data_IF_921925032731
#
_entry.id   IF_921925032731
#
_cell.length_a   1.000
_cell.length_b   1.000
_cell.length_c   1.000
_cell.angle_alpha   90.00
_cell.angle_beta   90.00
_cell.angle_gamma   90.00
#
_symmetry.space_group_name_H-M   'P 1'
#
loop_
_entity.id
_entity.type
_entity.pdbx_description
1 polymer ?
#
# COMPACT_ATOMS: atom_id res chain seq x y z
N UNK A 1 -12.73 -25.60 -8.20
CA UNK A 1 -11.42 -24.67 -8.17
C UNK A 1 -11.84 -23.40 -7.54
N UNK A 2 -10.59 -22.39 -6.98
CA UNK A 2 -10.92 -21.11 -6.24
C UNK A 2 -11.52 -20.01 -7.73
N UNK A 3 -12.73 -19.04 -7.11
CA UNK A 3 -12.89 -18.42 -8.16
C UNK A 3 -11.91 -17.40 -8.42
N UNK A 4 -11.55 -16.64 -8.58
CA UNK A 4 -11.03 -15.43 -8.71
C UNK A 4 -12.44 -14.25 -8.16
N UNK A 5 -11.66 -13.04 -8.03
CA UNK A 5 -12.46 -11.47 -7.11
C UNK A 5 -12.92 -10.99 -8.26
N UNK A 6 -14.22 -11.20 -8.32
CA UNK A 6 -14.75 -9.93 -9.54
C UNK A 6 -14.19 -8.69 -9.21
N UNK A 7 -13.71 -8.27 -8.23
CA UNK A 7 -13.53 -6.71 -7.79
C UNK A 7 -11.84 -6.57 -8.69
N UNK A 8 -11.26 -7.94 -9.19
CA UNK A 8 -10.16 -8.02 -9.80
C UNK A 8 -9.83 -7.00 -11.39
N UNK A 9 -11.67 -6.94 -12.01
CA UNK A 9 -11.78 -6.67 -13.09
C UNK A 9 -12.20 -4.87 -13.10
N UNK A 10 -11.34 -4.37 -14.00
CA UNK A 10 -11.72 -2.79 -14.71
C UNK A 10 -13.26 -2.89 -14.85
N UNK A 11 -13.91 -1.99 -15.12
CA UNK A 11 -15.29 -1.85 -15.53
C UNK A 11 -15.12 -2.45 -17.24
N UNK A 12 -14.12 -2.05 -18.08
CA UNK A 12 -13.72 -2.48 -19.44
C UNK A 12 -13.76 -3.88 -19.70
N UNK A 13 -12.96 -4.76 -18.65
CA UNK A 13 -12.63 -5.73 -18.54
C UNK A 13 -14.02 -6.66 -18.39
N UNK A 14 -14.76 -6.42 -17.52
CA UNK A 14 -15.46 -6.96 -17.01
C UNK A 14 -16.71 -6.66 -18.20
N UNK A 15 -16.32 -5.55 -18.82
CA UNK A 15 -17.83 -4.91 -20.32
C UNK A 15 -17.85 -6.25 -21.34
N UNK A 16 -16.26 -6.58 -21.29
CA UNK A 16 -15.65 -7.38 -22.22
C UNK A 16 -15.78 -8.75 -21.98
N UNK A 17 -15.76 -9.45 -21.06
CA UNK A 17 -16.08 -10.57 -20.11
C UNK A 17 -17.43 -10.77 -20.49
N UNK A 18 -18.38 -9.98 -20.09
CA UNK A 18 -19.95 -9.98 -20.38
C UNK A 18 -20.54 -10.12 -21.64
N UNK A 19 -19.69 -9.29 -22.57
CA UNK A 19 -20.36 -9.56 -23.98
C UNK A 19 -19.83 -10.97 -24.57
N UNK A 20 -18.26 -11.04 -24.51
CA UNK A 20 -18.06 -12.67 -24.73
C UNK A 20 -18.98 -13.84 -24.05
N UNK A 21 -19.56 -13.51 -23.19
CA UNK A 21 -20.68 -14.47 -22.93
C UNK A 21 -22.22 -13.60 -22.78
N UNK A 22 -22.46 -13.36 -23.95
CA UNK A 22 -23.64 -13.09 -24.87
C UNK A 22 -24.33 -11.81 -24.14
N UNK A 23 -23.69 -11.28 -23.25
CA UNK A 23 -24.29 -10.14 -22.55
C UNK A 23 -24.33 -8.92 -22.94
N UNK A 24 -25.05 -7.82 -22.62
CA UNK A 24 -25.15 -6.45 -23.31
C UNK A 24 -24.00 -5.85 -22.46
N UNK A 25 -23.06 -5.21 -23.27
CA UNK A 25 -21.93 -4.09 -22.58
C UNK A 25 -22.86 -3.07 -21.32
N UNK A 26 -23.93 -2.53 -21.54
CA UNK A 26 -24.99 -2.04 -20.01
C UNK A 26 -24.94 -2.68 -18.88
N UNK A 27 -24.77 -4.16 -18.92
CA UNK A 27 -25.05 -5.04 -18.25
C UNK A 27 -23.38 -4.80 -16.87
N UNK A 28 -22.71 -4.61 -17.28
CA UNK A 28 -21.42 -4.33 -16.78
C UNK A 28 -21.72 -2.94 -15.53
N UNK A 29 -22.54 -1.92 -16.35
CA UNK A 29 -22.65 -1.02 -15.83
C UNK A 29 -23.99 -1.23 -14.54
N UNK A 30 -24.58 -1.90 -14.53
CA UNK A 30 -25.49 -2.40 -13.35
C UNK A 30 -24.81 -3.25 -12.27
N UNK A 31 -24.16 -4.38 -12.99
CA UNK A 31 -23.12 -4.59 -11.92
C UNK A 31 -22.24 -4.04 -11.06
N UNK A 32 -21.74 -3.42 -11.83
CA UNK A 32 -20.39 -1.87 -11.19
C UNK A 32 -21.23 -1.61 -10.15
N UNK A 33 -22.12 -0.68 -10.10
CA UNK A 33 -22.93 0.02 -9.34
C UNK A 33 -23.37 -0.92 -8.57
N UNK A 34 -23.85 -2.43 -8.22
CA UNK A 34 -24.01 -3.22 -7.25
C UNK A 34 -22.92 -3.35 -6.28
N UNK A 35 -21.68 -3.25 -7.18
CA UNK A 35 -20.75 -3.63 -6.40
C UNK A 35 -20.11 -2.46 -5.89
N UNK A 36 -19.98 -1.56 -5.58
CA UNK A 36 -19.25 -0.37 -5.31
C UNK A 36 -19.72 0.59 -4.81
N UNK A 37 -21.39 0.72 -5.21
CA UNK A 37 -21.62 1.86 -4.93
C UNK A 37 -22.94 0.88 -3.81
N UNK A 38 -23.62 0.37 -4.02
CA UNK A 38 -24.60 -0.49 -3.27
C UNK A 38 -23.70 -1.20 -2.53
N UNK A 39 -22.87 -1.86 -2.69
CA UNK A 39 -21.87 -2.80 -1.94
C UNK A 39 -22.49 -3.86 -1.68
N UNK A 40 -23.23 -4.77 -2.58
CA UNK A 40 -23.84 -5.72 -2.54
C UNK A 40 -22.77 -6.89 -2.30
N UNK A 41 -22.76 -7.73 -1.72
CA UNK A 41 -21.65 -8.93 -1.46
C UNK A 41 -22.28 -10.08 -1.82
N UNK A 42 -23.58 -10.33 -2.25
CA UNK A 42 -23.71 -11.41 -2.91
C UNK A 42 -24.29 -11.47 -4.11
N UNK A 43 -24.36 -12.10 -5.56
CA UNK A 43 -25.02 -11.88 -6.55
C UNK A 43 -26.60 -12.52 -6.65
N UNK A 44 -26.86 -12.85 -6.20
CA UNK A 44 -28.19 -13.27 -6.00
C UNK A 44 -28.74 -11.92 -5.42
N UNK A 45 -28.03 -11.15 -4.42
CA UNK A 45 -28.84 -10.43 -4.00
C UNK A 45 -29.15 -8.70 -5.33
N UNK A 46 -28.24 -8.91 -6.15
CA UNK A 46 -28.53 -7.62 -7.71
C UNK A 46 -29.42 -8.07 -7.87
N UNK A 47 -30.73 -7.38 -7.38
CA UNK A 47 -32.07 -7.77 -8.12
C UNK A 47 -32.16 -6.49 -9.38
N UNK A 48 -31.34 -5.61 -9.20
CA UNK A 48 -31.35 -4.90 -10.54
C UNK A 48 -30.83 -5.21 -12.00
N UNK A 49 -29.84 -6.09 -11.66
CA UNK A 49 -28.89 -6.96 -12.65
C UNK A 49 -29.90 -8.69 -13.34
N UNK A 50 -29.79 -8.29 -14.34
CA UNK A 50 -30.40 -10.28 -14.81
C UNK A 50 -29.79 -11.31 -14.65
N UNK A 51 -31.01 -12.56 -14.04
CA UNK A 51 -30.64 -13.87 -13.40
C UNK A 51 -29.93 -14.45 -14.17
N UNK A 52 -29.71 -14.69 -15.14
CA UNK A 52 -29.05 -15.25 -16.02
C UNK A 52 -27.71 -14.36 -16.05
N UNK A 53 -27.25 -13.48 -15.95
CA UNK A 53 -26.11 -13.20 -15.71
C UNK A 53 -25.39 -12.85 -14.29
N UNK A 54 -26.23 -12.68 -12.98
CA UNK A 54 -26.16 -12.95 -11.82
C UNK A 54 -25.51 -14.56 -11.27
N UNK A 55 -25.75 -14.87 -12.60
CA UNK A 55 -26.12 -16.62 -12.01
C UNK A 55 -24.47 -16.93 -12.49
N UNK A 56 -24.43 -16.79 -13.89
CA UNK A 56 -22.69 -16.34 -14.94
C UNK A 56 -21.96 -16.22 -13.96
N UNK A 57 -21.88 -14.87 -13.31
CA UNK A 57 -21.05 -14.44 -12.70
C UNK A 57 -20.68 -15.44 -11.52
N UNK A 58 -22.10 -15.57 -10.75
CA UNK A 58 -21.55 -16.47 -9.86
C UNK A 58 -20.92 -18.08 -9.66
N UNK A 59 -20.94 -17.89 -11.17
CA UNK A 59 -20.13 -19.48 -11.57
C UNK A 59 -18.65 -19.53 -11.68
N UNK A 60 -18.80 -18.22 -12.01
CA UNK A 60 -16.82 -17.85 -12.26
C UNK A 60 -15.96 -16.61 -11.56
N UNK A 61 -16.55 -15.90 -10.56
CA UNK A 61 -16.37 -15.06 -9.94
C UNK A 61 -17.06 -15.65 -8.39
N UNK A 62 -16.04 -14.99 -7.25
CA UNK A 62 -16.52 -14.19 -5.85
C UNK A 62 -16.49 -12.86 -5.55
N UNK A 63 -17.20 -12.32 -4.91
CA UNK A 63 -17.36 -11.23 -4.36
C UNK A 63 -16.49 -10.79 -3.15
N UNK A 64 -16.45 -12.44 -2.66
CA UNK A 64 -15.99 -12.42 -1.17
C UNK A 64 -14.71 -12.97 -1.24
N UNK A 65 -13.58 -12.60 -1.44
CA UNK A 65 -12.62 -13.23 -1.63
C UNK A 65 -11.29 -13.16 0.18
N UNK A 66 -11.31 -12.07 0.90
CA UNK A 66 -10.82 -12.21 2.44
C UNK A 66 -11.60 -12.44 3.44
N UNK A 67 -11.12 -13.03 4.14
CA UNK A 67 -12.11 -13.16 5.27
C UNK A 67 -11.42 -12.66 6.84
N UNK A 68 -12.41 -11.84 7.55
CA UNK A 68 -11.47 -11.13 8.81
C UNK A 68 -11.11 -12.18 9.75
N UNK A 69 -9.83 -12.08 9.97
CA UNK A 69 -9.35 -13.13 10.91
C UNK A 69 -8.81 -12.30 12.57
N UNK A 70 -8.29 -11.26 12.15
CA UNK A 70 -8.32 -10.53 13.42
C UNK A 70 -8.63 -9.10 13.18
N UNK A 71 -9.53 -8.51 14.28
CA UNK A 71 -9.21 -6.27 14.14
C UNK A 71 -8.51 -5.91 14.98
N UNK A 72 -7.88 -5.43 15.19
CA UNK A 72 -7.44 -4.48 16.49
C UNK A 72 -7.85 -3.08 16.60
N UNK A 73 -8.17 -2.13 17.13
CA UNK A 73 -8.00 -0.37 17.37
C UNK A 73 -7.11 0.07 18.42
N UNK A 74 -6.89 0.57 17.61
CA UNK A 74 -5.56 1.55 18.67
C UNK A 74 -6.22 3.13 19.43
N UNK A 75 -6.15 3.47 20.36
CA UNK A 75 -6.51 4.50 21.34
C UNK A 75 -6.57 5.71 20.42
N UNK A 76 -6.14 5.97 19.28
CA UNK A 76 -6.02 6.81 18.22
C UNK A 76 -7.18 6.93 17.50
N UNK A 77 -8.08 6.31 17.06
CA UNK A 77 -8.70 5.64 16.44
C UNK A 77 -8.46 5.04 14.66
N UNK A 78 -7.03 4.60 15.04
CA UNK A 78 -6.54 3.36 13.93
C UNK A 78 -7.12 2.35 14.17
N UNK A 79 -7.18 1.35 12.73
CA UNK A 79 -7.61 0.05 12.72
C UNK A 79 -7.51 -0.83 12.31
N UNK A 80 -6.18 -1.73 12.66
CA UNK A 80 -5.77 -2.84 11.77
C UNK A 80 -6.50 -3.96 12.04
N UNK A 81 -6.61 -4.43 10.47
CA UNK A 81 -7.51 -5.30 10.05
C UNK A 81 -6.25 -6.50 9.85
N UNK A 82 -6.19 -7.82 10.09
CA UNK A 82 -5.89 -8.39 9.72
C UNK A 82 -6.46 -10.01 8.79
N UNK A 83 -6.17 -9.71 7.04
CA UNK A 83 -7.21 -10.46 6.32
C UNK A 83 -6.68 -11.85 6.15
N UNK A 84 -7.48 -12.92 5.98
CA UNK A 84 -6.89 -14.40 5.51
C UNK A 84 -7.78 -14.18 4.35
N UNK A 85 -6.44 -14.96 3.34
CA UNK A 85 -6.96 -14.83 1.62
C UNK A 85 -7.35 -16.41 1.41
N UNK A 86 -7.80 -16.68 0.53
CA UNK A 86 -8.31 -18.03 0.24
C UNK A 86 -7.13 -19.07 -0.12
N UNK A 87 -6.20 -19.16 0.15
CA UNK A 87 -5.33 -19.67 0.02
C UNK A 87 -4.26 -19.79 1.25
N UNK A 88 -5.13 -19.34 2.42
CA UNK A 88 -4.75 -19.26 3.83
C UNK A 88 -4.08 -18.22 4.23
N UNK A 89 -2.97 -17.46 3.46
CA UNK A 89 -2.11 -16.45 3.79
C UNK A 89 -2.87 -15.50 4.10
N UNK A 90 -2.01 -14.40 5.05
CA UNK A 90 -2.72 -13.80 6.02
C UNK A 90 -1.93 -12.18 5.55
N UNK A 91 -2.64 -11.08 5.33
CA UNK A 91 -2.13 -9.83 4.77
C UNK A 91 -2.86 -8.64 5.81
N UNK A 92 -2.23 -7.55 6.03
CA UNK A 92 -2.38 -6.75 6.88
C UNK A 92 -2.96 -5.20 5.73
N UNK A 93 -4.03 -4.67 6.40
CA UNK A 93 -4.93 -3.58 5.98
C UNK A 93 -4.98 -2.53 7.03
N UNK A 94 -4.89 -1.68 6.82
CA UNK A 94 -5.03 -0.16 8.00
C UNK A 94 -6.03 0.82 7.61
N UNK A 95 -6.97 0.97 8.58
CA UNK A 95 -7.87 2.27 8.25
C UNK A 95 -6.94 3.29 9.30
N UNK A 96 -6.90 4.34 9.05
CA UNK A 96 -5.92 5.83 9.39
C UNK A 96 -7.29 6.69 9.52
N UNK A 97 -7.49 7.14 10.21
CA UNK A 97 -8.03 8.71 10.87
C UNK A 97 -7.76 9.93 10.37
N UNK A 98 -7.71 10.80 9.33
CA UNK A 98 -7.24 12.35 9.54
C UNK A 98 -8.23 13.25 9.62
N UNK A 99 -7.48 14.59 9.98
CA UNK A 99 -8.27 15.89 9.80
C UNK A 99 -9.20 15.96 7.98
N UNK A 100 -8.41 15.53 7.25
CA UNK A 100 -9.00 15.97 5.91
C UNK A 100 -9.86 14.42 5.28
N UNK A 101 -10.44 13.11 6.08
CA UNK A 101 -11.14 12.12 5.95
C UNK A 101 -10.23 10.88 6.29
N UNK A 102 -11.07 9.77 5.48
CA UNK A 102 -10.28 8.29 6.60
C UNK A 102 -9.20 7.52 4.95
N UNK A 103 -8.21 7.12 5.45
CA UNK A 103 -7.29 6.78 4.35
C UNK A 103 -6.92 5.03 5.17
N UNK A 104 -6.67 3.99 3.50
CA UNK A 104 -6.19 3.14 3.99
C UNK A 104 -5.40 2.57 3.36
N UNK A 105 -4.43 1.70 4.18
CA UNK A 105 -3.30 1.52 3.73
C UNK A 105 -3.43 -0.01 3.56
N UNK A 106 -3.40 -0.21 1.87
CA UNK A 106 -2.90 -1.69 1.08
C UNK A 106 -1.69 -2.43 1.17
N UNK A 107 -1.92 -3.55 1.68
CA UNK A 107 -1.01 -4.81 1.11
C UNK A 107 -1.10 -4.72 -0.31
N UNK A 108 0.24 -5.33 -1.10
CA UNK A 108 0.13 -5.51 -1.84
C UNK A 108 0.74 -6.75 -2.89
N UNK A 109 1.64 -7.72 -1.24
CA UNK A 109 2.21 -8.90 -1.60
C UNK A 109 2.16 -9.62 -0.75
N UNK A 110 2.14 -10.93 -0.49
CA UNK A 110 2.51 -11.80 0.77
C UNK A 110 4.22 -11.52 0.87
N UNK A 111 4.12 -11.11 2.01
CA UNK A 111 5.74 -10.77 1.98
C UNK A 111 6.15 -9.78 1.56
N UNK A 112 7.60 -9.69 1.39
CA UNK A 112 8.37 -8.74 0.50
C UNK A 112 10.46 -8.89 0.47
N UNK A 113 10.41 -8.82 -0.70
CA UNK A 113 11.91 -9.31 -1.41
C UNK A 113 12.50 -8.18 -0.86
N UNK A 114 12.43 -6.93 -1.34
CA UNK A 114 13.16 -5.71 -0.91
C UNK A 114 14.00 -5.85 0.14
N UNK A 115 14.01 -6.46 1.72
CA UNK A 115 14.56 -6.53 2.65
C UNK A 115 15.27 -5.58 3.17
N UNK A 116 14.29 -4.49 3.48
CA UNK A 116 14.91 -3.26 3.80
C UNK A 116 15.28 -3.73 5.79
N UNK A 117 16.38 -3.48 6.27
CA UNK A 117 16.88 -4.06 7.37
C UNK A 117 16.67 -3.55 8.87
N UNK A 118 15.11 -2.44 8.41
CA UNK A 118 14.42 -1.75 9.73
C UNK A 118 13.09 -1.96 9.17
N UNK A 119 12.68 -2.80 8.30
CA UNK A 119 10.97 -3.11 7.99
C UNK A 119 10.87 -4.26 8.26
N UNK A 120 9.54 -4.66 9.21
CA UNK A 120 9.28 -6.00 9.48
C UNK A 120 8.68 -7.10 8.40
N UNK A 121 7.88 -6.42 7.36
CA UNK A 121 7.57 -6.99 6.14
C UNK A 121 8.85 -7.84 5.29
N UNK A 122 10.48 -6.92 5.63
CA UNK A 122 11.44 -7.42 5.45
C UNK A 122 12.00 -8.43 5.97
N UNK A 123 11.02 -9.11 6.82
CA UNK A 123 10.82 -10.38 7.93
C UNK A 123 10.44 -11.61 6.68
N UNK A 124 9.52 -11.21 5.87
CA UNK A 124 8.74 -12.58 5.11
C UNK A 124 9.08 -12.48 3.97
N UNK A 125 9.56 -13.25 3.96
CA UNK A 125 9.88 -13.64 2.54
C UNK A 125 9.18 -13.89 1.59
N UNK A 126 8.84 -13.05 0.36
CA UNK A 126 7.56 -12.80 -0.64
C UNK A 126 7.30 -14.13 -1.00
N UNK A 127 6.07 -14.94 -0.61
CA UNK A 127 5.40 -15.81 -1.28
C UNK A 127 4.57 -15.83 -2.64
N UNK A 128 3.83 -14.44 -2.79
CA UNK A 128 3.31 -14.24 -4.37
C UNK A 128 2.50 -12.73 -4.16
N UNK A 129 2.56 -12.55 -5.12
CA UNK A 129 1.92 -11.02 -5.64
C UNK A 129 0.31 -11.05 -5.20
N UNK A 130 -0.58 -9.96 -4.80
CA UNK A 130 -1.59 -10.08 -4.59
C UNK A 130 -2.40 -9.83 -5.79
N UNK A 131 -3.46 -10.31 -6.39
CA UNK A 131 -4.16 -10.03 -7.67
C UNK A 131 -4.76 -8.73 -7.32
N UNK A 132 -5.11 -8.13 -8.60
CA UNK A 132 -6.16 -6.44 -8.76
C UNK A 132 -7.00 -6.69 -7.55
N UNK A 133 -8.17 -7.88 -7.62
CA UNK A 133 -9.07 -8.29 -6.83
C UNK A 133 -9.28 -8.08 -5.47
N UNK A 134 -7.42 -8.89 -4.77
CA UNK A 134 -7.55 -8.64 -3.46
C UNK A 134 -6.85 -7.45 -3.17
N UNK A 135 -6.21 -6.73 -3.67
CA UNK A 135 -6.41 -5.17 -3.41
C UNK A 135 -7.47 -4.42 -2.99
N UNK A 136 -8.26 -4.79 -3.94
CA UNK A 136 -9.39 -4.08 -3.88
C UNK A 136 -10.50 -4.42 -3.06
N UNK A 137 -10.41 -5.64 -2.47
CA UNK A 137 -10.92 -6.38 -1.38
C UNK A 137 -10.96 -5.75 -0.17
N UNK A 138 -9.56 -5.07 0.05
CA UNK A 138 -9.18 -4.83 1.03
C UNK A 138 -9.94 -3.30 1.55
N UNK A 139 -10.11 -2.70 0.69
CA UNK A 139 -10.94 -1.41 0.35
C UNK A 139 -12.18 -1.70 0.68
N UNK A 140 -12.66 -2.65 0.29
CA UNK A 140 -14.16 -2.89 0.22
C UNK A 140 -14.39 -3.81 1.64
N UNK A 141 -13.66 -4.41 2.33
CA UNK A 141 -14.02 -4.81 3.80
C UNK A 141 -14.24 -3.87 4.52
N UNK A 142 -12.52 -3.02 4.39
CA UNK A 142 -12.94 -1.43 5.63
C UNK A 142 -14.22 -0.82 4.82
N UNK A 143 -14.34 -0.34 3.87
CA UNK A 143 -15.83 0.01 3.68
C UNK A 143 -16.86 -0.33 3.93
N UNK A 144 -17.03 -1.76 3.82
CA UNK A 144 -18.38 -2.24 4.45
C UNK A 144 -18.48 -2.62 6.08
N UNK A 145 -17.13 -2.57 7.01
CA UNK A 145 -16.86 -2.22 8.45
C UNK A 145 -17.26 -0.83 8.84
N UNK A 146 -17.17 0.07 7.54
CA UNK A 146 -17.72 1.58 8.37
C UNK A 146 -18.73 1.73 7.63
N UNK A 147 -19.69 1.10 7.01
CA UNK A 147 -20.93 0.99 6.93
C UNK A 147 -21.91 0.76 8.02
N UNK A 148 -20.98 -0.46 8.84
CA UNK A 148 -21.93 -0.88 10.00
C UNK A 148 -21.45 0.29 11.14
N UNK A 149 -20.26 0.28 11.24
CA UNK A 149 -19.91 0.99 12.17
C UNK A 149 -19.97 2.64 12.74
N UNK A 150 -20.26 3.11 11.19
CA UNK A 150 -20.36 4.31 10.92
C UNK A 150 -21.15 5.16 9.88
N UNK A 151 -22.10 4.74 9.99
CA UNK A 151 -23.16 5.07 8.77
C UNK A 151 -22.91 5.94 8.21
N UNK A 152 -22.14 6.58 6.94
CA UNK A 152 -22.19 7.93 6.15
C UNK A 152 -20.74 7.90 5.86
N UNK A 153 -19.79 7.49 6.98
CA UNK A 153 -18.09 7.65 6.34
C UNK A 153 -18.02 6.98 5.60
N UNK A 154 -17.05 7.08 4.87
CA UNK A 154 -16.29 6.37 3.45
C UNK A 154 -14.65 6.67 3.19
N UNK A 155 -14.38 5.46 2.83
CA UNK A 155 -12.98 5.58 2.47
C UNK A 155 -12.84 6.60 1.07
N UNK A 156 -11.49 7.50 1.55
CA UNK A 156 -11.24 8.95 0.79
C UNK A 156 -9.99 8.49 0.12
N UNK A 157 -8.85 8.29 0.89
CA UNK A 157 -7.78 8.60 0.46
C UNK A 157 -7.12 6.59 0.70
N UNK A 158 -6.02 7.00 -0.04
CA UNK A 158 -5.36 5.06 -0.05
C UNK A 158 -3.78 5.59 -0.15
N UNK A 159 -3.41 4.67 0.28
CA UNK A 159 -1.87 4.73 0.72
C UNK A 159 -1.25 3.23 0.22
N UNK A 160 -0.67 2.87 -0.83
CA UNK A 160 0.10 1.60 -0.80
C UNK A 160 1.74 1.44 -0.01
N UNK A 161 1.25 1.20 0.45
CA UNK A 161 2.15 1.56 1.89
C UNK A 161 2.41 0.53 2.66
N UNK A 162 1.23 -0.78 2.25
CA UNK A 162 1.51 -2.26 3.36
C UNK A 162 2.79 -2.68 3.03
N UNK A 163 2.24 -4.23 3.23
CA UNK A 163 3.14 -5.30 2.93
C UNK A 163 3.60 -5.36 1.50
N UNK A 164 4.85 -5.41 1.04
CA UNK A 164 5.58 -5.83 -0.35
C UNK A 164 5.89 -4.69 -0.95
N UNK A 165 6.10 -4.73 -2.27
CA UNK A 165 6.79 -3.74 -3.27
C UNK A 165 5.90 -3.37 -4.43
N UNK A 166 4.93 -2.37 -4.39
CA UNK A 166 4.05 -2.25 -5.42
C UNK A 166 4.32 -2.76 -6.96
N UNK A 167 5.69 -1.57 -7.03
CA UNK A 167 6.10 -1.53 -8.46
C UNK A 167 6.87 -3.14 -8.74
N UNK A 168 6.77 -4.28 -7.70
CA UNK A 168 6.91 -5.47 -8.25
C UNK A 168 6.14 -6.06 -8.42
N UNK A 169 4.70 -5.76 -8.19
CA UNK A 169 3.27 -6.05 -9.00
C UNK A 169 2.76 -5.12 -9.40
N UNK A 170 3.12 -4.44 -10.97
CA UNK A 170 2.59 -3.67 -11.35
C UNK A 170 1.27 -3.61 -12.53
N UNK A 171 1.15 -4.70 -12.51
CA UNK A 171 -0.13 -4.94 -13.68
C UNK A 171 -1.28 -5.15 -12.74
N UNK A 172 -1.62 -5.98 -11.56
CA UNK A 172 -2.38 -5.57 -10.48
C UNK A 172 -2.40 -4.31 -10.03
N UNK A 173 -1.37 -3.54 -9.74
CA UNK A 173 -1.31 -2.47 -9.28
C UNK A 173 -2.13 -1.34 -9.60
N UNK A 174 -1.94 -1.18 -11.25
CA UNK A 174 -2.40 -0.71 -12.67
C UNK A 174 -4.05 -1.13 -12.14
N UNK A 175 -4.38 -1.87 -12.59
CA UNK A 175 -5.96 -2.36 -12.48
C UNK A 175 -6.50 -2.10 -11.24
N UNK A 176 -5.69 -1.93 -10.04
CA UNK A 176 -6.43 -2.06 -8.63
C UNK A 176 -6.51 -0.36 -8.67
N UNK A 177 -5.58 0.94 -9.17
CA UNK A 177 -5.74 2.10 -9.06
C UNK A 177 -7.18 2.48 -10.19
N UNK A 178 -6.72 1.88 -11.31
CA UNK A 178 -7.74 1.95 -12.69
C UNK A 178 -9.31 1.39 -11.84
N UNK A 179 -9.75 0.30 -10.59
CA UNK A 179 -10.71 -0.01 -10.46
C UNK A 179 -10.94 1.18 -9.36
N UNK A 180 -10.25 1.98 -8.56
CA UNK A 180 -10.61 2.74 -7.27
C UNK A 180 -10.86 3.85 -7.83
N UNK A 181 -10.33 4.34 -9.24
CA UNK A 181 -10.62 5.74 -9.29
C UNK A 181 -11.40 6.20 -10.09
N UNK A 182 -12.22 4.43 -10.75
CA UNK A 182 -13.22 4.67 -11.79
C UNK A 182 -14.57 5.43 -10.96
N UNK A 183 -14.87 6.44 -11.45
CA UNK A 183 -15.85 7.71 -10.82
C UNK A 183 -17.45 7.16 -10.76
N UNK A 184 -17.70 5.88 -11.50
CA UNK A 184 -19.11 5.05 -11.64
C UNK A 184 -19.36 4.36 -10.11
N UNK A 185 -17.97 4.07 -9.52
CA UNK A 185 -17.66 3.18 -8.26
C UNK A 185 -17.02 3.74 -7.58
N UNK A 186 -15.89 3.45 -6.70
CA UNK A 186 -15.37 4.07 -5.54
C UNK A 186 -15.19 5.32 -5.76
N UNK A 187 -14.75 6.08 -6.78
CA UNK A 187 -14.57 7.41 -7.46
C UNK A 187 -13.73 8.27 -6.12
N UNK A 188 -12.52 6.94 -6.26
CA UNK A 188 -11.59 8.00 -5.06
C UNK A 188 -10.31 8.81 -6.25
N UNK A 189 -10.32 10.01 -6.12
CA UNK A 189 -9.53 10.88 -7.32
C UNK A 189 -8.06 10.40 -6.89
N UNK A 190 -7.49 10.63 -8.46
CA UNK A 190 -6.66 10.35 -8.30
C UNK A 190 -5.28 10.98 -7.25
N UNK A 191 -5.72 12.35 -6.76
CA UNK A 191 -4.69 13.71 -5.63
C UNK A 191 -4.92 13.14 -4.28
N UNK A 192 -6.34 11.57 -3.96
CA UNK A 192 -5.67 10.92 -3.00
C UNK A 192 -5.49 9.59 -2.40
N UNK A 193 -4.38 8.93 -4.14
CA UNK A 193 -4.27 7.75 -3.83
C UNK A 193 -2.73 8.31 -3.79
N UNK A 194 -2.13 7.51 -3.26
CA UNK A 194 -0.58 7.43 -3.16
C UNK A 194 -0.14 6.22 -3.73
N UNK A 195 1.14 5.81 -3.94
CA UNK A 195 1.99 4.60 -4.36
C UNK A 195 3.17 4.91 -3.77
N UNK A 196 3.90 4.28 -3.27
CA UNK A 196 5.28 4.46 -2.68
C UNK A 196 6.09 2.88 -2.85
N UNK A 197 7.50 3.71 -3.53
CA UNK A 197 8.21 2.29 -4.02
C UNK A 197 9.70 2.32 -3.28
N UNK A 198 10.25 1.40 -3.49
CA UNK A 198 11.55 1.57 -2.80
C UNK A 198 12.49 2.23 -3.91
N UNK A 199 11.84 2.23 -4.83
CA UNK A 199 12.73 2.79 -6.15
C UNK A 199 12.97 2.14 -7.45
N UNK A 200 12.82 1.00 -7.86
CA UNK A 200 12.39 0.15 -8.99
C UNK A 200 12.46 1.35 -10.64
N UNK A 201 13.74 1.93 -10.53
CA UNK A 201 13.82 3.06 -11.51
C UNK A 201 13.31 2.48 -12.64
N UNK A 202 13.49 1.19 -13.47
CA UNK A 202 12.62 1.08 -14.74
C UNK A 202 11.10 0.99 -14.49
N UNK A 203 10.35 0.49 -13.58
CA UNK A 203 9.30 0.69 -13.56
C UNK A 203 8.95 2.28 -13.14
N UNK A 204 9.12 3.47 -12.37
CA UNK A 204 9.05 4.70 -12.09
C UNK A 204 9.03 5.53 -13.72
N UNK A 205 9.81 5.02 -14.82
CA UNK A 205 9.38 4.76 -15.77
C UNK A 205 8.30 4.63 -16.36
N UNK A 206 7.93 3.63 -16.50
CA UNK A 206 7.20 2.46 -16.78
C UNK A 206 5.35 3.68 -16.03
N UNK A 207 5.83 3.68 -14.59
CA UNK A 207 4.35 4.46 -14.14
C UNK A 207 4.39 5.71 -14.71
N UNK A 208 5.07 6.45 -14.91
CA UNK A 208 5.60 7.86 -15.58
C UNK A 208 4.85 8.00 -17.19
N UNK A 209 5.09 7.01 -17.46
CA UNK A 209 4.25 6.96 -18.74
C UNK A 209 3.09 6.42 -19.29
N UNK A 210 2.78 5.60 -17.95
CA UNK A 210 1.38 5.37 -17.40
C UNK A 210 0.04 6.70 -17.58
N UNK A 211 -1.22 5.78 -17.81
CA UNK A 211 -2.36 6.91 -17.16
C UNK A 211 -2.64 7.19 -15.88
N UNK A 212 -2.21 6.26 -15.14
CA UNK A 212 -2.87 6.35 -13.84
C UNK A 212 -2.91 7.41 -12.98
N UNK A 213 -1.73 8.08 -13.39
CA UNK A 213 -1.76 10.11 -13.04
C UNK A 213 -1.86 10.40 -11.56
N UNK A 214 -1.71 9.03 -10.20
CA UNK A 214 -1.92 9.27 -9.01
C UNK A 214 -0.20 9.90 -8.55
N UNK A 215 -0.38 9.82 -6.94
CA UNK A 215 0.74 10.37 -6.46
C UNK A 215 2.03 9.18 -6.12
N UNK A 216 2.98 9.58 -6.26
CA UNK A 216 4.39 9.20 -6.07
C UNK A 216 4.86 9.35 -4.89
N UNK A 217 5.70 8.32 -3.98
CA UNK A 217 6.43 8.32 -3.07
C UNK A 217 7.31 7.21 -3.07
N UNK A 218 8.74 7.91 -3.11
CA UNK A 218 9.72 7.24 -2.91
C UNK A 218 10.55 6.71 -1.80
N UNK A 219 10.99 5.49 -1.47
CA UNK A 219 11.76 5.37 -0.53
C UNK A 219 12.76 5.33 -0.30
N UNK A 220 13.20 6.93 -0.41
CA UNK A 220 15.02 7.00 -0.05
C UNK A 220 15.40 6.59 0.74
N UNK A 221 15.15 6.94 2.01
CA UNK A 221 15.58 6.78 3.70
C UNK A 221 17.28 7.45 3.68
N UNK A 222 18.45 7.43 2.78
CA UNK A 222 19.67 8.01 3.03
C UNK A 222 20.34 8.86 1.57
N UNK A 223 20.54 9.99 2.34
CA UNK A 223 21.35 10.66 1.17
C UNK A 223 21.95 10.11 0.77
N UNK A 224 22.98 8.89 0.73
CA UNK A 224 23.90 8.74 -0.10
C UNK A 224 23.96 7.10 -0.31
N UNK A 225 24.70 6.80 -1.49
CA UNK A 225 24.90 4.64 -1.33
C UNK A 225 25.14 4.45 -0.33
N UNK A 226 26.46 4.60 0.18
CA UNK A 226 26.72 3.82 1.96
C UNK A 226 25.54 3.49 2.38
N UNK A 227 25.17 4.46 3.13
CA UNK A 227 23.87 4.40 4.25
C UNK A 227 22.66 3.40 3.17
N UNK A 228 22.64 3.68 2.54
CA UNK A 228 21.25 3.22 1.48
C UNK A 228 21.51 1.98 1.35
N UNK A 229 23.03 1.31 0.94
CA UNK A 229 23.48 0.09 0.92
C UNK A 229 23.18 -0.33 1.79
N UNK A 230 23.51 0.26 2.85
CA UNK A 230 23.42 -0.93 4.30
C UNK A 230 21.75 -0.73 4.73
N UNK A 231 21.27 -0.03 4.75
CA UNK A 231 19.58 -0.26 5.02
C UNK A 231 18.67 -0.77 3.81
N UNK A 232 19.14 -0.76 2.90
CA UNK A 232 18.06 -0.80 1.82
C UNK A 232 18.88 -1.54 0.68
N UNK A 233 19.11 -2.71 0.46
CA UNK A 233 19.68 -4.08 -0.16
C UNK A 233 19.17 -3.52 -2.02
N UNK A 234 18.72 -3.09 -1.92
CA UNK A 234 18.31 -2.68 -3.46
C UNK A 234 18.85 -1.89 -4.08
N UNK A 235 19.33 -0.84 -3.27
CA UNK A 235 20.67 0.47 -3.74
C UNK A 235 21.96 -0.45 -4.47
N UNK A 236 22.57 -2.34 -3.99
CA UNK A 236 23.21 -2.72 -4.78
C UNK A 236 23.29 -2.96 -6.34
N UNK A 237 21.43 -2.94 -6.67
CA UNK A 237 21.29 -3.65 -8.35
C UNK A 237 20.79 -1.80 -9.07
N UNK A 238 20.25 -1.07 -7.88
CA UNK A 238 20.03 0.40 -8.18
C UNK A 238 20.05 1.64 -7.09
N UNK A 239 21.35 1.73 -7.38
CA UNK A 239 21.95 3.13 -7.03
C UNK A 239 21.11 4.35 -7.22
N UNK A 240 21.33 5.27 -5.89
CA UNK A 240 20.97 6.81 -5.72
C UNK A 240 20.76 7.23 -7.14
N UNK A 241 22.31 7.46 -8.30
CA UNK A 241 22.16 7.96 -8.86
C UNK A 241 21.42 7.55 -10.35
N UNK A 242 20.83 6.05 -10.46
CA UNK A 242 19.97 5.81 -11.29
C UNK A 242 18.97 5.87 -10.69
N UNK A 243 18.53 5.89 -9.87
CA UNK A 243 16.98 6.56 -9.02
C UNK A 243 17.00 7.70 -9.35
N UNK A 244 17.70 8.62 -9.05
CA UNK A 244 17.56 10.16 -9.07
C UNK A 244 17.51 10.61 -10.67
N UNK A 245 17.90 9.38 -11.58
CA UNK A 245 17.79 9.54 -13.16
C UNK A 245 16.00 9.13 -13.72
N UNK A 246 15.74 8.05 -12.52
CA UNK A 246 14.40 7.64 -13.25
C UNK A 246 13.26 8.82 -12.37
N UNK A 247 13.69 9.67 -11.30
CA UNK A 247 12.83 10.49 -10.71
C UNK A 247 12.73 12.04 -11.61
N UNK A 248 13.83 12.13 -12.37
CA UNK A 248 14.20 12.95 -13.05
C UNK A 248 12.64 12.96 -14.56
N UNK A 249 12.90 12.06 -14.78
CA UNK A 249 12.57 11.47 -15.96
C UNK A 249 10.85 11.67 -15.67
N UNK A 250 10.63 11.00 -14.52
CA UNK A 250 9.01 11.53 -14.03
C UNK A 250 8.74 12.50 -13.47
N UNK A 251 9.17 13.40 -13.27
CA UNK A 251 9.60 15.05 -13.12
C UNK A 251 8.85 15.71 -14.30
N UNK A 252 9.98 15.18 -15.26
CA UNK A 252 9.83 16.07 -16.73
C UNK A 252 8.36 15.62 -17.65
N UNK A 253 8.33 14.27 -17.53
CA UNK A 253 7.06 13.94 -17.84
C UNK A 253 5.71 14.09 -17.72
N UNK A 254 5.32 14.45 -15.88
CA UNK A 254 4.65 14.51 -15.81
C UNK A 254 4.06 15.41 -15.49
N UNK A 255 5.34 16.37 -14.66
CA UNK A 255 5.40 17.59 -14.15
C UNK A 255 4.42 17.70 -12.78
N UNK A 256 4.49 16.11 -12.16
CA UNK A 256 3.91 16.14 -10.92
C UNK A 256 5.12 15.97 -9.88
N UNK A 257 4.30 16.41 -8.49
CA UNK A 257 5.31 16.27 -7.25
C UNK A 257 5.46 14.74 -7.06
N UNK A 258 6.32 14.57 -6.26
CA UNK A 258 6.67 13.47 -5.72
C UNK A 258 6.87 13.56 -3.96
N UNK A 259 6.79 12.50 -3.51
CA UNK A 259 7.30 12.63 -2.30
C UNK A 259 8.51 11.92 -1.85
N UNK A 260 9.35 12.65 -1.29
CA UNK A 260 10.75 11.31 -0.66
C UNK A 260 10.69 11.22 0.94
N UNK A 261 10.35 9.57 0.99
CA UNK A 261 10.35 9.29 2.32
C UNK A 261 11.60 8.97 3.20
N UNK A 262 12.31 9.70 4.11
CA UNK A 262 12.93 9.16 4.93
C UNK A 262 13.13 9.02 6.24
N UNK A 263 13.29 7.76 6.40
CA UNK A 263 12.94 7.31 7.73
C UNK A 263 14.59 7.79 8.50
N UNK A 264 13.90 8.17 9.90
CA UNK A 264 14.98 8.64 10.43
C UNK A 264 15.53 7.54 11.53
N UNK A 265 16.96 6.83 11.69
CA UNK A 265 17.20 5.91 11.99
C UNK A 265 18.09 6.56 13.28
N UNK A 266 18.37 6.26 14.44
CA UNK A 266 18.96 6.97 15.65
C UNK A 266 20.79 6.65 15.32
N UNK A 267 21.45 7.38 15.01
CA UNK A 267 22.98 7.46 14.84
C UNK A 267 23.38 6.47 13.47
N UNK A 268 22.84 7.07 12.99
CA UNK A 268 22.71 6.32 10.99
C UNK A 268 22.00 6.96 9.97
N UNK A 269 21.71 7.72 10.27
CA UNK A 269 21.16 8.59 9.25
C UNK A 269 20.33 10.15 9.45
N UNK A 270 20.38 10.23 10.56
CA UNK A 270 19.92 11.34 11.29
C UNK A 270 20.24 12.64 11.82
N UNK A 271 21.92 12.36 11.37
CA UNK A 271 22.76 13.86 11.59
C UNK A 271 22.69 14.87 10.79
N UNK A 272 23.31 16.12 11.12
CA UNK A 272 22.81 17.57 10.45
C UNK A 272 23.55 17.17 9.05
N UNK A 273 25.31 16.43 8.64
CA UNK A 273 25.36 16.14 7.53
C UNK A 273 24.57 15.77 6.98
N UNK A 274 23.69 14.69 7.46
CA UNK A 274 22.60 13.81 6.31
C UNK A 274 22.14 14.57 5.78
N UNK A 275 21.45 15.20 6.98
CA UNK A 275 20.72 16.74 6.12
C UNK A 275 20.93 17.26 5.00
N UNK A 276 22.30 17.75 5.11
CA UNK A 276 22.76 18.59 4.04
C UNK A 276 22.72 17.68 2.63
N UNK A 277 23.49 16.40 2.91
CA UNK A 277 23.72 15.79 1.78
C UNK A 277 22.24 15.42 1.26
N UNK A 278 21.47 15.33 2.05
CA UNK A 278 19.82 14.89 1.44
C UNK A 278 19.35 16.30 0.80
N UNK A 279 19.96 18.02 1.36
CA UNK A 279 19.26 18.74 0.44
C UNK A 279 19.80 19.05 -0.69
N UNK A 280 21.48 19.05 -0.81
CA UNK A 280 22.23 18.50 -2.00
C UNK A 280 21.90 17.54 -2.94
N UNK A 281 21.32 16.41 -2.42
CA UNK A 281 20.78 15.14 -3.68
C UNK A 281 19.59 16.06 -3.75
N UNK A 282 18.94 16.18 -2.98
CA UNK A 282 16.98 17.03 -3.70
C UNK A 282 17.59 17.90 -4.83
N UNK A 283 18.83 18.80 -4.39
CA UNK A 283 18.84 19.78 -5.40
C UNK A 283 18.18 20.65 -6.36
N UNK A 284 17.94 20.98 -8.11
CA UNK A 284 16.97 21.31 -8.36
C UNK A 284 15.70 21.24 -8.09
N UNK A 285 15.48 19.91 -7.89
CA UNK A 285 14.24 19.37 -7.51
C UNK A 285 13.29 19.63 -6.73
N UNK A 286 13.88 20.44 -5.73
CA UNK A 286 13.78 21.38 -4.57
C UNK A 286 11.69 22.02 -4.80
N UNK A 287 11.07 22.07 -5.77
CA UNK A 287 10.00 22.86 -6.52
C UNK A 287 9.09 21.48 -6.52
N UNK A 288 9.47 20.46 -6.57
CA UNK A 288 8.59 19.48 -7.33
C UNK A 288 8.76 17.87 -6.48
N UNK A 289 9.65 18.31 -5.70
CA UNK A 289 10.47 17.43 -4.46
C UNK A 289 9.37 17.93 -2.97
N UNK A 290 9.18 16.71 -1.87
CA UNK A 290 8.95 17.49 -0.93
C UNK A 290 9.64 15.97 0.21
N UNK A 291 10.36 16.27 0.82
CA UNK A 291 10.54 15.26 2.11
C UNK A 291 9.90 14.80 3.41
N UNK A 292 9.65 13.62 3.30
CA UNK A 292 8.60 13.13 4.39
C UNK A 292 9.22 12.70 5.38
N UNK A 293 9.66 13.19 6.68
CA UNK A 293 10.77 12.50 7.46
C UNK A 293 9.73 12.07 8.45
N UNK A 294 10.44 10.02 8.89
CA UNK A 294 9.56 9.29 8.97
C UNK A 294 10.14 9.12 10.12
N UNK A 295 9.51 9.26 11.49
CA UNK A 295 10.23 9.08 12.75
C UNK A 295 10.44 7.27 12.85
N UNK A 296 11.55 6.95 13.02
CA UNK A 296 11.95 5.35 13.09
C UNK A 296 10.65 4.38 14.38
N UNK A 297 9.65 3.73 13.86
CA UNK A 297 9.26 2.92 14.74
C UNK A 297 9.34 1.56 15.19
N UNK A 298 10.16 1.21 16.12
CA UNK A 298 10.75 0.15 16.53
C UNK A 298 10.20 -0.86 16.11
N UNK A 299 11.30 -2.17 15.77
CA UNK A 299 11.07 -3.62 15.48
C UNK A 299 11.26 -4.18 16.12
N UNK A 300 10.86 -4.73 17.21
CA UNK A 300 11.36 -6.19 18.19
C UNK A 300 12.71 -6.65 17.56
N UNK A 301 12.63 -7.26 16.14
CA UNK A 301 13.57 -8.25 15.77
C UNK A 301 14.68 -7.19 14.67
N UNK A 302 14.39 -5.97 14.89
CA UNK A 302 15.73 -4.95 14.35
C UNK A 302 15.92 -4.15 15.87
N UNK A 303 16.52 -4.75 16.70
CA UNK A 303 16.86 -4.49 17.88
C UNK A 303 18.53 -3.52 17.53
N UNK A 304 19.10 -3.57 16.30
CA UNK A 304 20.03 -2.50 15.95
C UNK A 304 19.95 -1.34 15.46
N UNK A 305 18.24 -0.82 15.40
CA UNK A 305 18.19 0.57 15.42
C UNK A 305 17.25 0.92 16.29
N UNK A 306 17.30 2.26 16.51
CA UNK A 306 16.74 3.19 17.71
C UNK A 306 15.44 4.21 16.69
N UNK A 307 15.00 4.57 17.45
CA UNK A 307 14.05 6.01 17.41
C UNK A 307 15.56 7.06 17.33
N UNK A 308 15.13 7.98 16.48
CA UNK A 308 15.91 8.92 16.66
C UNK A 308 15.37 10.00 18.04
N UNK A 309 15.65 10.87 18.65
CA UNK A 309 15.66 12.10 19.50
C UNK A 309 15.12 13.11 19.25
N UNK A 310 14.10 13.60 19.52
CA UNK A 310 13.15 14.57 19.34
C UNK A 310 13.80 16.23 18.57
N UNK A 311 15.46 16.35 19.33
CA UNK A 311 15.98 17.34 18.99
C UNK A 311 16.48 16.85 17.70
N UNK A 312 16.93 15.79 17.94
CA UNK A 312 18.03 15.36 15.86
C UNK A 312 16.83 15.51 15.29
N UNK A 313 15.28 14.63 15.17
CA UNK A 313 14.46 14.77 14.31
C UNK A 313 13.99 16.29 14.30
N UNK A 314 13.91 17.64 14.91
CA UNK A 314 13.88 18.79 15.24
C UNK A 314 15.04 19.66 13.98
N UNK A 315 15.84 19.12 14.31
CA UNK A 315 17.29 19.52 14.01
C UNK A 315 17.74 19.30 12.62
N UNK A 316 17.53 18.04 12.22
CA UNK A 316 17.26 17.56 10.55
C UNK A 316 16.07 18.50 9.99
N UNK A 317 14.71 18.42 10.37
CA UNK A 317 13.74 19.38 9.71
C UNK A 317 14.21 20.77 9.56
N UNK A 318 14.96 21.38 10.35
CA UNK A 318 15.13 22.57 10.43
C UNK A 318 16.24 23.07 9.32
N UNK A 319 17.08 22.05 9.43
CA UNK A 319 18.55 22.04 8.26
C UNK A 319 17.91 22.07 6.99
N UNK A 320 16.88 20.97 6.59
CA UNK A 320 16.15 21.02 5.33
C UNK A 320 15.44 22.31 4.79
N UNK A 321 14.69 22.92 5.88
CA UNK A 321 13.77 24.24 5.55
C UNK A 321 14.76 25.42 5.70
N UNK A 322 15.80 25.42 6.03
CA UNK A 322 17.08 26.46 5.90
C UNK A 322 17.61 26.27 4.73
N UNK A 323 17.69 25.23 3.82
CA UNK A 323 17.81 24.62 2.33
C UNK A 323 16.54 24.76 1.36
N UNK A 324 15.90 25.43 1.91
CA UNK A 324 14.42 25.88 1.25
C UNK A 324 13.66 24.65 0.66
N UNK A 325 13.98 23.07 0.99
CA UNK A 325 13.94 22.02 0.79
C UNK A 325 12.41 22.18 1.66
N UNK A 326 11.34 21.84 0.87
CA UNK A 326 9.67 21.47 1.29
C UNK A 326 9.75 19.96 2.26
N UNK A 327 9.60 19.99 3.45
CA UNK A 327 9.29 18.96 3.76
C UNK A 327 8.59 18.90 5.72
N UNK A 328 8.25 17.51 5.88
CA UNK A 328 7.20 17.60 6.60
C UNK A 328 7.36 16.28 7.83
N UNK A 329 7.26 16.04 8.94
CA UNK A 329 7.41 14.97 9.53
C UNK A 329 6.10 14.03 9.99
N UNK A 330 6.35 12.81 9.87
CA UNK A 330 4.96 12.20 9.56
C UNK A 330 4.41 12.17 10.82
N UNK A 331 2.90 12.06 10.97
CA UNK A 331 2.37 11.52 12.10
C UNK A 331 2.03 10.13 12.22
N UNK A 332 2.00 9.47 13.65
CA UNK A 332 2.39 8.45 13.76
C UNK A 332 0.62 7.84 13.66
N UNK A 333 0.66 7.07 13.33
CA UNK A 333 -1.19 6.16 13.65
C UNK A 333 -0.59 4.77 14.25
N UNK A 334 -1.91 4.10 14.88
CA UNK A 334 -1.81 3.01 15.35
C UNK A 334 -0.56 2.28 15.75
N UNK A 335 0.16 3.07 16.78
CA UNK A 335 1.53 2.50 17.22
C UNK A 335 1.50 1.83 18.02
N UNK A 336 0.30 1.78 19.13
CA UNK A 336 0.00 0.84 20.30
C UNK A 336 -0.39 -0.57 20.09
N UNK A 337 -0.51 -0.97 18.46
CA UNK A 337 -1.14 -2.22 17.69
C UNK A 337 -0.12 -2.53 16.51
N UNK A 338 0.85 -1.94 16.61
CA UNK A 338 1.84 -2.11 15.65
C UNK A 338 1.33 -1.94 13.96
N UNK A 339 0.67 -0.83 13.90
CA UNK A 339 -0.17 -0.48 12.05
C UNK A 339 1.12 0.51 11.81
N UNK A 340 1.67 1.27 12.69
CA UNK A 340 2.68 2.35 12.17
C UNK A 340 3.75 1.65 10.74
N UNK A 341 4.07 2.90 10.14
CA UNK A 341 4.76 2.31 8.91
C UNK A 341 6.24 1.33 9.74
N UNK A 342 6.15 0.57 8.46
CA UNK A 342 7.46 -0.39 8.56
C UNK A 342 7.48 -1.24 9.86
N UNK A 343 6.17 -1.42 10.46
CA UNK A 343 5.61 -2.62 11.54
C UNK A 343 4.98 -3.62 10.89
N UNK A 344 3.85 -3.62 10.02
CA UNK A 344 3.09 -4.35 9.50
C UNK A 344 3.52 -5.90 9.51
N UNK A 345 3.22 -6.41 10.24
CA UNK A 345 3.31 -8.14 10.13
C UNK A 345 2.32 -8.64 11.31
N UNK A 346 2.11 -9.65 10.84
CA UNK A 346 1.37 -10.30 11.79
C UNK A 346 1.98 -11.06 12.82
N UNK A 347 2.44 -10.47 14.18
CA UNK A 347 3.10 -11.52 14.90
C UNK A 347 1.78 -13.05 15.35
N UNK A 348 0.71 -12.64 14.57
CA UNK A 348 -0.13 -13.76 14.51
C UNK A 348 0.26 -14.84 13.40
N UNK A 349 1.26 -14.26 12.50
CA UNK A 349 1.47 -15.43 11.64
C UNK A 349 2.38 -16.26 12.31
N UNK A 350 3.45 -16.17 12.84
CA UNK A 350 4.29 -16.42 13.89
C UNK A 350 3.59 -17.44 14.64
N UNK A 351 2.66 -17.34 15.36
CA UNK A 351 2.11 -17.97 16.45
C UNK A 351 1.20 -18.85 16.00
N UNK A 352 0.61 -18.95 14.99
CA UNK A 352 -0.11 -19.60 13.99
C UNK A 352 0.64 -20.76 13.44
N UNK A 353 1.80 -20.04 12.86
CA UNK A 353 3.12 -21.32 12.36
C UNK A 353 3.76 -21.94 13.45
N UNK A 354 3.84 -21.55 14.42
CA UNK A 354 4.38 -22.32 15.84
C UNK A 354 3.41 -23.38 16.11
N UNK A 355 2.29 -22.61 16.24
CA UNK A 355 1.23 -23.73 16.61
C UNK A 355 1.23 -24.74 15.68
N UNK A 356 0.90 -24.46 14.37
CA UNK A 356 0.78 -25.53 13.51
C UNK A 356 2.20 -27.00 13.76
N UNK A 357 3.68 -26.07 13.50
CA UNK A 357 4.20 -27.02 13.77
C UNK A 357 4.55 -27.68 15.02
N UNK A 358 4.11 -27.39 16.47
CA UNK A 358 3.84 -27.91 17.65
C UNK A 358 3.01 -29.23 17.65
N UNK A 359 1.74 -29.22 16.97
CA UNK A 359 0.54 -29.52 16.79
C UNK A 359 1.11 -31.16 15.53
N UNK A 360 1.53 -30.69 14.52
CA UNK A 360 2.56 -31.47 14.00
C UNK A 360 3.75 -32.65 14.77
N UNK A 361 4.11 -31.67 15.40
CA UNK A 361 5.22 -32.61 16.14
C UNK A 361 4.38 -33.45 17.37
N UNK A 362 3.40 -33.01 18.04
CA UNK A 362 2.71 -34.29 18.87
C UNK A 362 2.06 -35.17 18.18
N UNK A 363 1.76 -34.70 16.72
CA UNK A 363 0.85 -36.17 15.87
C UNK A 363 1.58 -36.73 15.56
N UNK A 364 3.42 -36.47 16.02
CA UNK A 364 4.76 -37.70 15.49
C UNK A 364 5.06 -38.15 16.48
N UNK A 365 4.68 -37.81 17.71
CA UNK A 365 5.25 -38.21 19.08
C UNK A 365 4.46 -39.56 19.63
#
# INVERSE_FOLDING_TARGET
MKKESIYGLTLDQLAAWLMEHGHKKSRALQVWDALYRKRITDFAAMTEVHEDCTRLLAEHFSIETLEEHVKQQSADGTVKFLFRLQDGNLIETVLMRHKFGLSVCVTTQVGCNIGCSFCASGLLKKSRDLSSGEIVGQIMKVQLYLDQERPGDRVSHVVVMGIGEPFDNFVNLSDFIRVIKDHKGLAIGPRHITVSTSGLADKIIEFADSDLHVNLAISLHAPNNEIRTRIMKINRAIPIEKLMQAIDYYLDKTNRRITLEYILLKDVNDGKEHALELAELVGHRRNLANVNLIPYNPVDEHSQYQRSESESITGFYDVLKKQGISCSVRLEHGVDIDAACGQLRSKQIRKDANNSRNAEREAIS
#
